data_IF_258951379346
#
_entry.id   IF_258951379346
#
_cell.length_a   1.000
_cell.length_b   1.000
_cell.length_c   1.000
_cell.angle_alpha   90.00
_cell.angle_beta   90.00
_cell.angle_gamma   90.00
#
_symmetry.space_group_name_H-M   'P 1'
#
loop_
_entity.id
_entity.type
_entity.pdbx_description
1 polymer ?
#
# COMPACT_ATOMS: atom_id res chain seq x y z
N UNK A 1 10.96 0.41 -13.72
CA UNK A 1 12.20 1.50 -12.69
C UNK A 1 12.13 2.73 -13.36
N UNK A 2 12.48 3.50 -12.80
CA UNK A 2 12.73 4.79 -13.56
C UNK A 2 14.32 5.38 -14.10
N UNK A 3 14.86 5.64 -15.18
CA UNK A 3 16.02 5.72 -15.40
C UNK A 3 16.41 6.91 -14.78
N UNK A 4 18.01 6.95 -14.24
CA UNK A 4 18.56 8.13 -13.66
C UNK A 4 19.83 8.01 -14.26
N UNK A 5 20.39 9.41 -14.12
CA UNK A 5 21.62 9.11 -14.27
C UNK A 5 22.55 9.43 -13.11
N UNK A 6 24.04 9.01 -13.44
CA UNK A 6 25.02 9.11 -12.09
C UNK A 6 25.77 10.20 -12.49
N UNK A 7 25.91 11.03 -11.46
CA UNK A 7 27.00 12.57 -11.50
C UNK A 7 27.69 12.50 -10.29
N UNK A 8 28.88 12.83 -10.71
CA UNK A 8 30.13 12.33 -9.44
C UNK A 8 30.20 11.17 -9.37
N UNK A 9 30.44 10.42 -9.18
CA UNK A 9 29.60 8.90 -8.48
C UNK A 9 28.39 8.45 -8.13
N UNK A 10 27.38 9.49 -7.92
CA UNK A 10 26.24 8.95 -6.95
C UNK A 10 25.11 9.22 -8.50
N UNK A 11 24.17 8.66 -7.51
CA UNK A 11 22.74 8.67 -8.41
C UNK A 11 22.07 9.90 -7.97
N UNK A 12 21.46 10.34 -9.33
CA UNK A 12 20.62 11.77 -9.10
C UNK A 12 19.21 11.38 -9.41
N UNK A 13 18.30 11.95 -8.59
CA UNK A 13 16.92 12.18 -8.05
C UNK A 13 16.06 12.19 -9.55
N UNK A 14 15.76 11.39 -10.07
CA UNK A 14 14.90 11.59 -11.55
C UNK A 14 14.01 12.70 -11.43
N UNK A 15 13.31 13.19 -10.62
CA UNK A 15 12.25 14.50 -10.18
C UNK A 15 13.27 15.95 -10.51
N UNK A 16 14.21 15.33 -10.05
CA UNK A 16 15.04 16.69 -9.94
C UNK A 16 15.82 16.61 -8.03
N UNK A 17 16.47 18.42 -7.95
CA UNK A 17 16.76 18.77 -6.61
C UNK A 17 15.72 18.81 -5.74
N UNK A 18 15.93 17.77 -4.72
CA UNK A 18 15.61 18.32 -3.38
C UNK A 18 15.97 19.39 -2.07
N UNK A 19 17.10 19.47 -2.42
CA UNK A 19 17.95 20.08 -1.69
C UNK A 19 18.66 19.85 -0.76
N UNK A 20 19.03 18.56 -0.49
CA UNK A 20 19.43 18.00 0.65
C UNK A 20 20.45 16.72 -0.79
N UNK A 21 21.50 16.45 -0.38
CA UNK A 21 22.55 15.30 -0.79
C UNK A 21 22.75 14.33 0.17
N UNK A 22 23.25 13.46 -0.10
CA UNK A 22 23.36 12.11 0.38
C UNK A 22 22.23 11.35 0.64
N UNK A 23 22.45 10.04 1.45
CA UNK A 23 20.97 9.43 1.74
C UNK A 23 20.33 9.74 2.45
N UNK A 24 20.14 10.75 3.00
CA UNK A 24 19.32 11.02 4.23
C UNK A 24 18.84 10.15 5.40
N UNK A 25 18.06 9.43 5.48
CA UNK A 25 17.59 8.11 6.42
C UNK A 25 17.36 7.03 5.22
N UNK A 26 17.65 6.94 3.85
CA UNK A 26 17.55 6.01 3.36
C UNK A 26 18.67 4.95 3.33
N UNK A 27 18.16 3.68 3.37
CA UNK A 27 19.29 2.55 3.11
C UNK A 27 20.30 2.24 1.92
N UNK A 28 19.60 2.81 0.49
CA UNK A 28 20.36 2.12 -0.36
C UNK A 28 20.74 4.09 -1.36
N UNK A 29 21.77 4.08 -2.14
CA UNK A 29 21.91 5.08 -2.93
C UNK A 29 20.72 4.82 -3.86
N UNK A 30 19.96 5.87 -4.69
CA UNK A 30 19.20 5.67 -5.73
C UNK A 30 17.81 5.14 -5.23
N UNK A 31 17.66 4.68 -5.95
CA UNK A 31 15.69 4.03 -5.53
C UNK A 31 15.93 2.70 -4.51
N UNK A 32 14.95 3.08 -4.02
CA UNK A 32 14.98 2.56 -2.31
C UNK A 32 13.13 2.23 -2.54
N UNK A 33 13.50 0.60 -3.12
CA UNK A 33 12.32 -0.22 -3.26
C UNK A 33 11.32 -0.90 -2.07
N UNK A 34 10.10 -0.15 -2.39
CA UNK A 34 9.05 -0.59 -1.71
C UNK A 34 7.62 -1.39 -2.00
N UNK A 35 6.82 -2.13 -1.62
CA UNK A 35 5.64 -2.66 -2.32
C UNK A 35 4.77 -2.23 -1.15
N UNK A 36 3.68 -2.09 -2.48
CA UNK A 36 2.07 -1.27 -1.44
C UNK A 36 1.16 -1.87 -2.06
N UNK A 37 0.35 -3.08 -0.99
CA UNK A 37 -1.11 -3.53 -1.26
C UNK A 37 -2.02 -2.92 -0.68
N UNK A 38 -2.57 -2.61 -2.11
CA UNK A 38 -4.00 -1.95 -2.16
C UNK A 38 -5.14 -3.42 -1.92
N UNK A 39 -5.57 -3.42 -0.53
CA UNK A 39 -6.41 -4.35 -0.20
C UNK A 39 -8.04 -3.29 -0.30
N UNK A 40 -9.19 -4.02 -1.24
CA UNK A 40 -10.15 -3.34 -1.41
C UNK A 40 -11.80 -4.03 -1.37
N UNK A 41 -12.35 -3.71 -0.73
CA UNK A 41 -13.35 -4.23 -1.23
C UNK A 41 -15.25 -2.77 -1.45
N UNK A 42 -15.95 -3.16 -2.00
CA UNK A 42 -17.29 -2.28 -2.09
C UNK A 42 -17.56 -2.34 -0.59
N UNK A 43 -18.21 -0.85 0.36
CA UNK A 43 -18.84 -0.57 1.16
C UNK A 43 -20.24 -1.50 0.49
N UNK A 44 -20.70 -2.21 2.11
CA UNK A 44 -22.25 -2.87 1.80
C UNK A 44 -23.08 -2.41 3.05
N UNK A 45 -23.98 -2.47 2.42
CA UNK A 45 -24.67 -1.61 4.20
C UNK A 45 -25.80 -2.91 4.39
N UNK A 46 -26.11 -3.15 5.63
CA UNK A 46 -27.23 -3.69 6.61
C UNK A 46 -27.96 -5.27 5.84
N UNK A 47 -28.04 -4.83 4.76
CA UNK A 47 -28.95 -5.72 3.90
C UNK A 47 -27.99 -6.71 2.75
N UNK A 48 -26.51 -5.91 3.04
CA UNK A 48 -25.65 -6.45 1.87
C UNK A 48 -26.25 -5.85 -0.09
N UNK A 49 -26.41 -4.83 0.35
CA UNK A 49 -26.67 -4.02 -1.02
C UNK A 49 -25.36 -3.11 -0.68
N UNK A 50 -24.96 -2.89 -1.96
CA UNK A 50 -23.83 -1.83 -2.10
C UNK A 50 -24.16 -0.20 -1.60
N UNK A 51 -23.38 0.14 -1.02
CA UNK A 51 -23.11 1.46 -0.49
C UNK A 51 -22.82 2.49 -1.25
N UNK A 52 -23.66 3.13 -1.98
CA UNK A 52 -23.84 4.43 -2.35
C UNK A 52 -23.13 5.82 -2.29
N UNK A 53 -22.51 6.65 -2.90
CA UNK A 53 -22.26 8.04 -2.61
C UNK A 53 -23.43 8.93 -2.78
N UNK A 54 -23.55 9.64 -1.98
CA UNK A 54 -25.25 10.58 -1.75
C UNK A 54 -25.23 11.65 -2.98
N UNK A 55 -23.49 11.77 -3.33
CA UNK A 55 -23.73 13.04 -4.87
C UNK A 55 -23.48 11.96 -6.10
N UNK A 56 -22.77 11.43 -6.31
CA UNK A 56 -22.03 10.55 -7.60
C UNK A 56 -23.23 9.64 -7.65
N UNK A 57 -24.02 9.38 -6.59
CA UNK A 57 -24.85 7.93 -6.99
C UNK A 57 -23.95 6.68 -7.42
N UNK A 58 -22.31 6.87 -7.15
CA UNK A 58 -21.78 5.64 -7.73
C UNK A 58 -21.22 4.49 -6.47
N UNK A 59 -21.30 3.29 -6.73
CA UNK A 59 -20.52 2.75 -5.20
C UNK A 59 -19.05 3.07 -4.66
N UNK A 60 -19.17 3.39 -3.56
CA UNK A 60 -18.01 3.66 -1.95
C UNK A 60 -17.60 2.75 -2.20
N UNK A 61 -15.92 2.68 -2.56
CA UNK A 61 -15.00 2.06 -2.52
C UNK A 61 -14.12 2.07 -1.42
N UNK A 62 -13.93 0.67 -0.68
CA UNK A 62 -12.66 0.79 0.77
C UNK A 62 -11.62 0.18 0.80
N UNK A 63 -10.85 1.07 0.88
CA UNK A 63 -9.48 -0.02 1.59
C UNK A 63 -9.01 -0.16 2.53
N UNK A 64 -8.10 -1.04 3.17
CA UNK A 64 -7.51 -1.23 4.30
C UNK A 64 -6.73 0.05 4.46
N UNK A 65 -6.11 0.61 5.17
CA UNK A 65 -5.19 1.25 5.58
C UNK A 65 -4.50 1.03 7.39
N UNK A 66 -3.47 1.36 7.54
CA UNK A 66 -3.12 1.70 8.95
C UNK A 66 -2.70 3.36 9.01
N UNK A 67 -2.58 3.15 10.06
CA UNK A 67 -1.93 4.51 11.07
C UNK A 67 -0.29 4.25 11.40
N UNK A 68 0.50 4.82 10.99
CA UNK A 68 1.72 4.69 11.04
C UNK A 68 2.38 5.44 12.45
N UNK A 69 3.07 4.70 13.32
CA UNK A 69 3.62 5.14 14.72
C UNK A 69 4.10 6.71 14.25
N UNK A 70 4.74 6.40 13.69
CA UNK A 70 6.23 7.53 13.14
C UNK A 70 5.61 9.23 13.14
N UNK A 71 4.67 9.29 12.51
CA UNK A 71 4.04 10.33 11.70
C UNK A 71 2.62 10.80 12.39
N UNK A 72 2.08 9.47 12.73
CA UNK A 72 0.32 9.07 12.85
C UNK A 72 -0.36 9.86 11.88
N UNK A 73 0.37 10.02 10.27
CA UNK A 73 -0.28 9.88 9.19
C UNK A 73 -1.11 8.30 8.61
N UNK A 74 -2.38 8.37 7.78
CA UNK A 74 -3.04 7.01 7.26
C UNK A 74 -2.30 6.64 5.57
N UNK A 75 -1.89 5.81 6.14
CA UNK A 75 -1.10 5.00 4.53
C UNK A 75 -1.69 3.72 3.94
N UNK A 76 -0.80 3.26 2.98
CA UNK A 76 -1.19 1.94 2.57
C UNK A 76 -0.45 0.92 3.48
N UNK A 77 -0.59 -0.11 3.71
CA UNK A 77 0.25 -1.10 4.40
C UNK A 77 1.13 -1.99 3.63
N UNK A 78 2.19 -1.11 3.38
CA UNK A 78 3.27 -1.44 2.43
C UNK A 78 4.81 -1.15 3.16
N UNK A 79 5.47 -1.42 2.69
CA UNK A 79 6.99 -1.95 3.15
C UNK A 79 8.03 -1.81 2.43
N UNK A 80 9.19 -2.06 2.68
CA UNK A 80 10.65 -2.38 1.79
C UNK A 80 10.39 -3.73 1.39
N UNK A 81 11.07 -3.66 -0.12
CA UNK A 81 11.66 -4.95 -0.89
C UNK A 81 12.37 -5.80 0.11
N UNK A 82 12.57 -6.91 0.41
CA UNK A 82 13.33 -7.26 1.07
C UNK A 82 14.82 -7.86 -0.43
N UNK A 83 15.83 -8.23 0.42
CA UNK A 83 17.22 -8.79 -1.05
C UNK A 83 16.81 -9.95 -1.46
N UNK A 84 16.42 -10.31 -2.71
CA UNK A 84 16.16 -11.49 -3.29
C UNK A 84 14.52 -11.80 -3.17
N UNK A 85 13.95 -10.32 -2.67
CA UNK A 85 11.59 -11.18 -2.28
C UNK A 85 11.50 -10.59 -3.85
N UNK A 86 10.57 -10.98 -3.79
CA UNK A 86 9.85 -10.93 -5.24
C UNK A 86 8.68 -9.71 -4.81
N UNK A 87 8.93 -8.91 -5.64
CA UNK A 87 7.74 -7.77 -4.83
C UNK A 87 6.70 -8.07 -4.76
N UNK A 88 5.40 -8.72 -5.43
CA UNK A 88 4.13 -9.17 -5.34
C UNK A 88 4.16 -9.65 -4.16
N UNK A 89 5.74 -10.65 -3.81
CA UNK A 89 5.23 -11.60 -2.51
C UNK A 89 5.33 -10.71 -0.82
N UNK A 90 6.61 -9.48 -1.16
CA UNK A 90 6.88 -8.50 -0.15
C UNK A 90 4.79 -7.51 -0.21
N UNK A 91 4.53 -7.08 -0.89
CA UNK A 91 3.26 -7.35 -1.06
C UNK A 91 2.56 -8.05 0.08
N UNK A 92 2.07 -8.91 -0.22
CA UNK A 92 1.56 -9.68 0.70
C UNK A 92 2.14 -10.08 1.82
N UNK A 93 3.42 -10.27 2.48
CA UNK A 93 3.88 -10.37 3.80
C UNK A 93 3.68 -8.68 4.18
N UNK A 94 3.81 -7.43 3.84
CA UNK A 94 3.38 -6.72 4.43
C UNK A 94 1.72 -6.36 5.18
N UNK A 95 1.30 -6.52 4.15
CA UNK A 95 -0.27 -6.64 4.34
C UNK A 95 -0.32 -7.61 6.08
N UNK A 96 -0.08 -8.29 5.75
CA UNK A 96 -0.13 -9.08 6.94
C UNK A 96 0.43 -9.25 7.83
N UNK A 97 1.63 -8.41 8.13
CA UNK A 97 2.62 -8.28 8.94
C UNK A 97 1.80 -7.00 9.73
N UNK A 98 1.57 -5.61 8.72
CA UNK A 98 1.30 -4.79 9.28
C UNK A 98 -0.47 -4.40 9.68
N UNK A 99 -1.15 -5.67 8.62
CA UNK A 99 -2.43 -5.12 9.08
C UNK A 99 -3.61 -6.23 9.60
N UNK A 100 -2.88 -7.58 9.82
CA UNK A 100 -2.95 -8.76 10.35
C UNK A 100 -2.44 -9.15 11.62
N UNK A 101 -1.58 -8.19 11.98
CA UNK A 101 -0.62 -8.84 13.24
C UNK A 101 0.16 -9.97 12.97
N UNK A 102 0.70 -10.37 11.78
CA UNK A 102 1.26 -11.53 11.65
C UNK A 102 2.80 -12.16 12.89
N UNK A 103 3.12 -11.01 12.79
CA UNK A 103 4.23 -11.60 13.41
C UNK A 103 4.08 -11.70 14.66
N UNK A 104 2.81 -11.59 15.33
CA UNK A 104 2.18 -11.91 16.97
C UNK A 104 1.36 -13.39 16.39
N UNK A 105 1.06 -13.81 15.95
CA UNK A 105 0.11 -14.80 15.51
C UNK A 105 0.93 -15.94 15.36
N UNK A 106 0.03 -17.01 16.13
CA UNK A 106 0.69 -18.26 15.85
C UNK A 106 0.66 -19.03 14.40
N UNK A 107 1.29 -20.12 14.93
CA UNK A 107 1.83 -20.85 13.11
C UNK A 107 0.44 -21.50 12.65
N UNK A 108 -0.33 -21.89 13.49
CA UNK A 108 -1.96 -22.15 13.31
C UNK A 108 -2.69 -21.43 12.71
N UNK A 109 -2.72 -19.82 13.26
CA UNK A 109 -3.35 -18.51 12.61
C UNK A 109 -2.40 -18.18 10.83
N UNK A 110 -1.35 -17.92 10.74
CA UNK A 110 -0.59 -18.02 9.74
C UNK A 110 -1.17 -19.06 8.78
N UNK A 111 -1.14 -20.29 9.07
CA UNK A 111 -1.41 -21.19 7.97
C UNK A 111 -3.00 -21.24 7.42
N UNK A 112 -3.76 -21.11 8.94
CA UNK A 112 -4.91 -20.92 8.29
C UNK A 112 -5.53 -19.50 7.51
N UNK A 113 -4.82 -18.46 7.72
CA UNK A 113 -4.66 -17.49 7.04
C UNK A 113 -4.50 -17.57 5.16
N UNK A 114 -3.11 -17.89 5.45
CA UNK A 114 -2.47 -18.67 3.57
C UNK A 114 -3.19 -19.65 3.17
N UNK A 115 -4.05 -20.46 4.19
CA UNK A 115 -4.92 -21.30 3.49
C UNK A 115 -6.29 -20.42 2.83
N UNK A 116 -6.77 -19.53 3.22
CA UNK A 116 -8.15 -18.85 2.92
C UNK A 116 -7.78 -17.68 2.36
N UNK A 117 -6.89 -17.13 2.26
CA UNK A 117 -6.40 -16.41 1.40
C UNK A 117 -5.78 -16.19 0.45
N UNK A 118 -5.46 -17.72 -0.01
CA UNK A 118 -4.26 -18.19 -1.22
C UNK A 118 -4.85 -17.67 -2.86
N UNK A 119 -6.09 -17.80 -3.07
CA UNK A 119 -6.63 -17.49 -4.19
C UNK A 119 -6.67 -16.13 -4.16
N UNK A 120 -7.25 -15.45 -3.27
CA UNK A 120 -7.37 -13.67 -3.41
C UNK A 120 -6.03 -12.88 -3.46
N UNK A 121 -4.85 -13.21 -2.27
CA UNK A 121 -3.70 -12.61 -3.07
C UNK A 121 -2.52 -13.20 -4.26
N UNK A 122 -3.36 -14.17 -4.61
CA UNK A 122 -2.70 -14.61 -6.09
C UNK A 122 -3.55 -13.60 -7.48
N UNK A 123 -4.52 -13.23 -7.60
CA UNK A 123 -4.93 -12.46 -8.08
C UNK A 123 -4.65 -10.58 -8.17
N UNK A 124 -3.46 -10.03 -8.04
CA UNK A 124 -3.11 -9.24 -7.41
C UNK A 124 -2.76 -8.41 -8.94
N UNK A 125 -3.46 -7.21 -8.98
CA UNK A 125 -3.68 -6.51 -9.96
C UNK A 125 -1.99 -5.31 -10.15
N UNK A 126 -1.11 -5.16 -10.77
CA UNK A 126 0.24 -3.80 -10.45
C UNK A 126 -0.94 -2.59 -11.35
N UNK A 127 -1.23 -1.57 -9.83
CA UNK A 127 -1.64 -0.69 -10.48
C UNK A 127 -0.30 0.85 -10.79
N UNK A 128 0.46 0.81 -9.15
CA UNK A 128 1.68 1.71 -9.75
C UNK A 128 2.89 0.91 -9.99
N UNK A 129 4.00 1.79 -10.04
CA UNK A 129 5.40 1.19 -10.33
C UNK A 129 6.02 2.57 -11.00
N UNK A 130 6.60 2.85 -9.74
CA UNK A 130 7.67 4.01 -9.92
C UNK A 130 8.35 5.22 -8.63
N UNK A 131 8.52 6.18 -9.38
CA UNK A 131 8.70 7.00 -8.09
C UNK A 131 8.10 7.18 -7.01
N UNK A 132 7.86 7.35 -5.79
CA UNK A 132 6.76 8.14 -4.65
C UNK A 132 7.34 9.56 -3.92
N UNK A 133 6.30 10.42 -3.89
CA UNK A 133 7.17 11.49 -3.49
C UNK A 133 6.99 11.30 -2.10
N UNK A 134 7.99 11.26 -1.81
CA UNK A 134 8.18 10.78 -0.16
C UNK A 134 8.75 11.98 0.65
N UNK A 135 8.71 12.52 2.02
CA UNK A 135 9.55 13.13 2.62
C UNK A 135 11.01 12.70 2.96
N UNK A 136 11.08 11.34 2.43
CA UNK A 136 12.71 10.48 2.69
C UNK A 136 13.71 10.96 1.67
N UNK A 137 13.12 11.79 0.58
CA UNK A 137 13.43 11.71 -0.67
C UNK A 137 15.11 13.03 -0.93
N UNK A 138 16.07 12.59 -1.54
CA UNK A 138 17.15 13.37 -1.54
C UNK A 138 17.59 13.12 -2.72
N UNK A 139 18.69 14.12 -2.89
CA UNK A 139 19.23 14.61 -4.54
C UNK A 139 19.77 13.29 -4.98
N UNK A 140 19.94 12.32 -4.15
CA UNK A 140 20.87 10.69 -4.15
C UNK A 140 20.22 9.35 -3.71
N UNK A 141 18.81 9.76 -3.19
CA UNK A 141 18.05 8.80 -2.69
C UNK A 141 16.44 8.98 -2.92
N UNK A 142 16.03 7.82 -3.58
CA UNK A 142 14.58 7.99 -3.58
C UNK A 142 13.69 6.49 -2.80
N UNK A 143 12.58 7.06 -2.99
CA UNK A 143 11.75 6.20 -2.87
C UNK A 143 10.85 5.76 -3.99
N UNK A 144 10.62 4.16 -4.26
CA UNK A 144 10.18 3.68 -5.58
C UNK A 144 9.24 2.83 -4.79
N UNK A 145 7.85 2.49 -5.34
CA UNK A 145 6.81 1.68 -4.96
C UNK A 145 6.44 0.71 -6.06
N UNK A 146 6.25 -0.76 -5.91
CA UNK A 146 4.87 -1.12 -6.89
C UNK A 146 3.69 -1.53 -6.31
N UNK A 147 2.81 -1.22 -6.34
CA UNK A 147 1.46 -0.95 -6.16
C UNK A 147 0.77 -2.08 -6.38
N UNK A 148 0.24 -3.36 -5.75
CA UNK A 148 -0.72 -4.48 -6.05
C UNK A 148 -2.00 -3.94 -5.87
N UNK A 149 -3.06 -4.03 -6.22
CA UNK A 149 -4.66 -3.96 -6.06
C UNK A 149 -5.02 -5.06 -5.55
N UNK A 150 -5.81 -5.62 -4.33
CA UNK A 150 -6.30 -7.00 -4.32
C UNK A 150 -7.65 -6.47 -4.22
N UNK A 151 -8.64 -6.88 -4.89
CA UNK A 151 -10.01 -6.43 -4.81
C UNK A 151 -10.49 -7.81 -4.91
N UNK A 152 -11.88 -7.67 -3.47
CA UNK A 152 -12.67 -8.41 -3.23
C UNK A 152 -14.16 -8.24 -3.69
N UNK A 153 -14.32 -8.62 -4.71
CA UNK A 153 -15.65 -8.12 -6.02
C UNK A 153 -16.83 -8.66 -5.05
N UNK A 154 -16.96 -9.67 -4.39
CA UNK A 154 -18.39 -10.18 -3.93
C UNK A 154 -18.47 -9.87 -2.21
N UNK A 155 -17.24 -9.47 -1.47
CA UNK A 155 -17.11 -8.81 -0.46
C UNK A 155 -17.33 -10.21 0.65
N UNK A 156 -16.87 -11.92 -0.30
CA UNK A 156 -16.77 -13.00 0.69
C UNK A 156 -15.71 -13.31 1.51
N UNK A 157 -14.72 -12.50 1.34
CA UNK A 157 -13.15 -12.56 1.23
C UNK A 157 -12.85 -12.21 2.85
N UNK A 158 -12.21 -10.63 2.35
CA UNK A 158 -11.49 -9.63 3.00
C UNK A 158 -12.54 -8.97 3.79
N UNK A 159 -13.69 -8.89 3.55
CA UNK A 159 -14.76 -8.65 4.64
C UNK A 159 -15.07 -8.65 5.88
N UNK A 160 -14.26 -10.38 5.66
CA UNK A 160 -14.78 -10.89 7.36
C UNK A 160 -13.31 -10.88 7.84
N UNK A 161 -12.74 -10.30 7.38
CA UNK A 161 -10.86 -10.14 8.23
C UNK A 161 -10.90 -9.28 9.30
N UNK A 162 -10.35 -10.09 10.29
CA UNK A 162 -9.81 -9.11 11.09
C UNK A 162 -8.95 -8.30 11.66
N UNK A 163 -8.96 -7.16 11.17
CA UNK A 163 -7.94 -6.35 10.88
C UNK A 163 -6.93 -5.92 12.19
N UNK A 164 -6.16 -6.28 12.58
CA UNK A 164 -5.20 -5.99 13.83
C UNK A 164 -4.03 -5.60 13.26
N UNK A 165 -3.38 -4.46 13.80
CA UNK A 165 -2.76 -3.18 13.73
C UNK A 165 -1.36 -4.11 13.89
N UNK A 166 -0.29 -4.29 13.05
CA UNK A 166 1.15 -4.57 13.38
C UNK A 166 1.94 -3.55 14.30
N UNK A 167 2.67 -4.14 14.45
CA UNK A 167 4.22 -3.21 15.20
C UNK A 167 4.25 -2.18 14.44
N UNK A 168 4.37 -2.10 13.23
CA UNK A 168 4.59 -0.23 13.00
C UNK A 168 3.39 0.40 12.71
N UNK A 169 2.12 -0.46 13.26
CA UNK A 169 0.99 0.77 13.10
C UNK A 169 0.58 0.49 14.14
N UNK A 170 0.51 1.89 14.59
CA UNK A 170 -0.70 2.35 15.76
C UNK A 170 -2.39 2.37 15.70
N UNK A 171 -2.37 1.99 14.15
CA UNK A 171 -4.40 1.84 14.37
C UNK A 171 -4.30 0.94 12.68
N UNK A 172 -5.23 0.37 12.49
CA UNK A 172 -6.05 -0.59 11.20
C UNK A 172 -7.40 -0.24 10.70
N UNK A 173 -7.88 0.09 9.82
CA UNK A 173 -9.19 -0.08 9.67
C UNK A 173 -9.58 0.03 8.04
N UNK A 174 -10.89 -0.34 7.71
CA UNK A 174 -11.25 0.03 6.51
C UNK A 174 -11.68 1.12 6.11
N UNK A 175 -10.86 2.19 4.93
CA UNK A 175 -11.46 3.37 5.08
C UNK A 175 -12.36 3.91 3.66
N UNK A 176 -13.22 4.44 3.62
CA UNK A 176 -13.92 4.67 1.94
C UNK A 176 -12.55 6.12 1.32
N UNK A 177 -12.59 5.33 0.00
CA UNK A 177 -12.22 6.42 -0.97
C UNK A 177 -12.86 7.69 -1.39
N UNK A 178 -12.47 8.69 -0.68
CA UNK A 178 -13.04 9.60 -1.48
C UNK A 178 -11.74 10.93 -2.01
N UNK A 179 -12.64 11.70 -2.54
CA UNK A 179 -11.58 12.95 -2.99
C UNK A 179 -10.60 13.77 -2.21
N UNK A 180 -11.10 13.93 -1.22
CA UNK A 180 -10.36 14.73 -0.10
C UNK A 180 -9.38 14.00 0.89
N UNK A 181 -9.60 12.73 0.78
CA UNK A 181 -8.62 11.47 1.72
C UNK A 181 -7.37 11.96 1.93
N UNK A 182 -6.97 12.28 2.99
CA UNK A 182 -5.44 12.14 3.25
C UNK A 182 -4.32 11.00 3.84
N UNK A 183 -3.87 10.60 2.86
CA UNK A 183 -2.81 9.70 3.16
C UNK A 183 -1.15 10.27 3.39
N UNK A 184 -0.36 9.40 3.80
CA UNK A 184 0.47 9.55 3.50
C UNK A 184 1.55 9.36 1.93
N UNK A 185 2.32 10.20 1.76
CA UNK A 185 3.29 10.77 0.39
C UNK A 185 2.35 10.63 -0.78
N UNK A 186 2.76 9.55 -1.99
CA UNK A 186 1.86 10.09 -2.99
C UNK A 186 0.54 8.76 -2.89
N UNK A 187 0.14 7.95 -1.48
CA UNK A 187 -0.89 7.21 -1.71
C UNK A 187 -2.22 7.86 -2.16
N UNK A 188 -2.34 8.93 -1.69
CA UNK A 188 -3.47 9.13 -2.24
C UNK A 188 -3.92 9.15 -3.69
N UNK A 189 -2.95 9.13 -4.76
CA UNK A 189 -2.86 8.86 -6.22
C UNK A 189 -3.02 7.66 -6.38
N UNK A 190 -2.40 6.23 -5.60
CA UNK A 190 -1.85 4.92 -5.88
C UNK A 190 -3.83 4.88 -5.75
N UNK A 191 -4.67 4.97 -4.87
CA UNK A 191 -5.90 4.68 -4.26
C UNK A 191 -7.22 5.32 -5.16
N UNK A 192 -6.59 6.15 -5.63
CA UNK A 192 -7.36 6.84 -6.54
C UNK A 192 -7.40 6.40 -7.95
N UNK A 193 -6.12 5.99 -8.04
CA UNK A 193 -6.18 5.23 -9.72
C UNK A 193 -6.81 4.02 -9.23
N UNK A 194 -6.73 2.99 -8.23
CA UNK A 194 -7.41 1.87 -8.10
C UNK A 194 -9.19 2.44 -8.17
N UNK A 195 -9.36 3.28 -8.03
CA UNK A 195 -10.82 3.77 -8.03
C UNK A 195 -11.49 3.89 -9.50
N UNK A 196 -10.20 4.73 -9.70
CA UNK A 196 -10.90 4.85 -11.55
C UNK A 196 -10.90 3.60 -12.15
N UNK A 197 -9.87 2.91 -11.90
CA UNK A 197 -9.62 1.52 -13.14
C UNK A 197 -11.15 0.11 -12.46
N UNK A 198 -11.64 0.24 -11.25
CA UNK A 198 -12.43 -0.30 -10.66
C UNK A 198 -14.65 -0.02 -11.11
N UNK A 199 -13.97 1.80 -11.05
CA UNK A 199 -15.12 2.05 -11.70
C UNK A 199 -15.70 1.69 -12.97
N UNK A 200 -14.70 1.69 -13.99
CA UNK A 200 -14.60 1.29 -15.37
C UNK A 200 -16.03 -0.13 -15.81
#
# INVERSE_FOLDING_TARGET
MTNYTISNGYPMNPIGRTGICGRGVLGRWGPNHAADPVVTQWKKQADSEMALDKITKKPILQFVAIKRGDTGEWALPGGMVDPGEKVGVTAVREFQEEAMNSLAATEEEKSAWKQKFKNFFSGGVEVYSGYVDDPRNTDNAWMETVAYNFHDHDGSTVGALKLNAGDDAVGVRWVDITPNIKLYASHKDIVTEVYKRLLQ
#
